data_IF_687694364818
#
_entry.id   IF_687694364818
#
_cell.length_a   1.000
_cell.length_b   1.000
_cell.length_c   1.000
_cell.angle_alpha   90.00
_cell.angle_beta   90.00
_cell.angle_gamma   90.00
#
_symmetry.space_group_name_H-M   'P 1'
#
loop_
_entity.id
_entity.type
_entity.pdbx_description
1 polymer ?
#
# COMPACT_ATOMS: atom_id res chain seq x y z
N UNK A 1 -0.14 -12.97 -4.28
CA UNK A 1 0.35 -11.67 -3.60
C UNK A 1 -0.72 -10.27 -4.16
N UNK A 2 -1.18 -10.16 -3.02
CA UNK A 2 -2.36 -8.69 -4.02
C UNK A 2 -1.42 -7.38 -2.87
N UNK A 3 -2.25 -6.53 -3.36
CA UNK A 3 -1.51 -4.99 -2.96
C UNK A 3 -3.00 -4.36 -2.65
N UNK A 4 -2.61 -3.13 -1.68
CA UNK A 4 -4.09 -2.30 -1.55
C UNK A 4 -3.13 -0.87 -1.36
N UNK A 5 -3.91 -0.21 -2.42
CA UNK A 5 -3.55 1.47 -2.71
C UNK A 5 -4.24 2.01 -2.78
N UNK A 6 -3.70 3.05 -0.95
CA UNK A 6 -4.92 3.95 -0.61
C UNK A 6 -3.96 5.38 -1.69
N UNK A 7 -5.12 6.26 -1.79
CA UNK A 7 -4.71 7.44 -2.90
C UNK A 7 -5.66 8.34 -1.73
N UNK A 8 -4.68 9.55 -1.31
CA UNK A 8 -5.99 10.52 -0.96
C UNK A 8 -5.49 12.13 -1.44
N UNK A 9 -6.32 12.83 -0.87
CA UNK A 9 -5.53 14.19 -0.97
C UNK A 9 -6.01 14.51 0.73
N UNK A 10 -4.78 15.31 1.21
CA UNK A 10 -4.98 15.97 2.31
C UNK A 10 -6.16 16.65 2.87
N UNK A 11 -6.81 16.46 4.11
CA UNK A 11 -7.75 17.88 4.09
C UNK A 11 -7.23 18.50 5.21
N UNK A 12 -7.67 18.08 6.30
CA UNK A 12 -7.44 18.65 7.54
C UNK A 12 -7.02 17.92 9.16
N UNK A 13 -5.58 17.05 9.22
CA UNK A 13 -5.41 15.97 10.44
C UNK A 13 -4.54 16.71 11.20
N UNK A 14 -5.58 15.90 12.50
CA UNK A 14 -5.30 16.41 13.76
C UNK A 14 -4.61 15.34 14.76
N UNK A 15 -4.40 15.50 15.47
CA UNK A 15 -3.91 14.24 16.44
C UNK A 15 -4.28 13.04 16.64
N UNK A 16 -5.64 13.20 16.71
CA UNK A 16 -6.64 11.78 16.53
C UNK A 16 -6.49 11.13 15.51
N UNK A 17 -6.28 11.81 14.33
CA UNK A 17 -5.88 10.86 12.85
C UNK A 17 -4.67 10.91 12.61
N UNK A 18 -3.83 11.20 13.47
CA UNK A 18 -2.11 10.99 13.39
C UNK A 18 -2.14 9.40 14.30
N UNK A 19 -2.74 9.68 15.74
CA UNK A 19 -2.99 8.16 16.37
C UNK A 19 -3.53 7.77 15.64
N UNK A 20 -4.71 7.36 15.22
CA UNK A 20 -5.38 6.37 14.76
C UNK A 20 -4.34 5.63 13.28
N UNK A 21 -3.99 6.54 12.87
CA UNK A 21 -3.40 6.56 11.58
C UNK A 21 -1.79 5.17 11.92
N UNK A 22 -0.78 5.43 12.42
CA UNK A 22 -0.19 5.16 13.09
C UNK A 22 -0.59 3.19 13.74
N UNK A 23 -2.06 3.58 14.82
CA UNK A 23 -2.55 2.48 15.11
C UNK A 23 -2.63 1.54 14.04
N UNK A 24 -3.38 1.42 12.86
CA UNK A 24 -3.29 0.62 11.75
C UNK A 24 -2.28 0.41 11.21
N UNK A 25 -1.50 1.52 11.27
CA UNK A 25 -0.32 0.84 10.38
C UNK A 25 0.59 -0.40 11.55
N UNK A 26 0.99 -0.45 12.80
CA UNK A 26 1.43 -1.08 13.65
C UNK A 26 0.63 -2.16 13.64
N UNK A 27 -0.90 -2.45 13.54
CA UNK A 27 -1.93 -3.33 13.65
C UNK A 27 -1.61 -4.02 12.15
N UNK A 28 -1.72 -3.46 11.27
CA UNK A 28 -1.32 -3.76 9.65
C UNK A 28 -0.01 -4.81 9.55
N UNK A 29 1.35 -4.28 10.32
CA UNK A 29 2.42 -4.97 10.59
C UNK A 29 2.21 -6.21 11.06
N UNK A 30 1.47 -6.35 12.10
CA UNK A 30 1.58 -7.62 13.04
C UNK A 30 0.60 -8.85 12.37
N UNK A 31 -0.10 -8.40 11.17
CA UNK A 31 -0.93 -9.34 10.47
C UNK A 31 -0.38 -10.07 9.53
N UNK A 32 -0.83 -11.38 10.08
CA UNK A 32 0.02 -12.48 9.30
C UNK A 32 -0.26 -12.33 7.83
N UNK A 33 0.43 -12.43 6.86
CA UNK A 33 0.62 -11.96 5.58
C UNK A 33 0.95 -10.96 4.91
N UNK A 34 1.47 -9.87 5.62
CA UNK A 34 1.74 -8.27 5.60
C UNK A 34 3.44 -8.57 5.51
N UNK A 35 3.20 -8.23 4.02
CA UNK A 35 4.97 -8.50 3.29
C UNK A 35 5.69 -6.78 3.47
N UNK A 36 4.92 -5.42 3.73
CA UNK A 36 5.64 -4.49 3.68
C UNK A 36 4.53 -3.11 3.14
N UNK A 37 5.13 -2.37 3.00
CA UNK A 37 4.15 -0.98 3.00
C UNK A 37 5.34 0.39 2.29
N UNK A 38 4.57 0.92 0.95
CA UNK A 38 5.09 1.83 0.83
C UNK A 38 4.64 3.61 0.45
N UNK A 39 5.28 4.10 0.75
CA UNK A 39 3.98 5.52 0.15
C UNK A 39 5.10 6.61 -0.78
N UNK A 40 3.76 7.27 -1.47
CA UNK A 40 4.78 8.20 -3.19
C UNK A 40 3.98 8.96 -2.80
N UNK A 41 4.46 10.62 -3.16
CA UNK A 41 3.33 11.64 -2.95
C UNK A 41 3.63 12.48 -4.63
N UNK A 42 2.97 13.03 -4.73
CA UNK A 42 2.71 13.52 -6.38
C UNK A 42 2.69 15.31 -6.15
N UNK A 43 3.92 16.12 -5.96
CA UNK A 43 4.03 17.58 -6.01
C UNK A 43 3.10 18.39 -6.78
N UNK A 44 2.55 17.60 -7.68
CA UNK A 44 1.90 18.48 -8.76
C UNK A 44 0.54 18.15 -8.35
N UNK A 45 -0.10 17.23 -7.57
CA UNK A 45 -1.39 17.08 -7.73
C UNK A 45 -1.47 16.86 -5.74
N UNK A 46 -0.89 16.84 -5.33
CA UNK A 46 -0.68 17.05 -4.28
C UNK A 46 -1.17 15.69 -3.11
N UNK A 47 -1.29 14.36 -4.21
CA UNK A 47 -1.99 13.16 -3.51
C UNK A 47 -0.73 12.36 -3.41
N UNK A 48 -1.42 11.75 -2.51
CA UNK A 48 -0.43 10.53 -1.68
C UNK A 48 -0.85 9.37 -1.91
N UNK A 49 0.14 8.39 -2.44
CA UNK A 49 -0.56 6.65 -2.09
C UNK A 49 0.28 6.25 -1.76
N UNK A 50 -0.66 5.29 -0.68
CA UNK A 50 0.19 4.13 0.15
C UNK A 50 0.17 2.95 -0.04
N UNK A 51 0.91 2.34 -0.57
CA UNK A 51 0.34 0.87 -1.07
C UNK A 51 1.01 -0.29 0.07
N UNK A 52 0.15 -1.24 0.65
CA UNK A 52 0.68 -2.17 1.08
C UNK A 52 0.26 -3.49 0.52
N UNK A 53 1.46 -4.01 0.58
CA UNK A 53 1.55 -5.62 -0.14
C UNK A 53 1.25 -6.81 0.92
N UNK A 54 0.18 -7.55 0.78
CA UNK A 54 -0.08 -8.96 1.56
C UNK A 54 0.33 -9.95 0.68
N UNK A 55 0.42 -11.17 1.30
CA UNK A 55 0.78 -12.50 0.79
C UNK A 55 -0.53 -13.43 0.24
N UNK A 56 -1.71 -12.95 0.51
CA UNK A 56 -2.68 -13.47 0.33
C UNK A 56 -4.44 -12.36 0.27
N UNK A 57 -5.42 -12.33 -0.08
CA UNK A 57 -6.13 -11.86 0.07
C UNK A 57 -6.52 -12.12 1.43
N UNK A 58 -6.89 -13.20 1.93
CA UNK A 58 -7.21 -13.12 3.39
C UNK A 58 -6.75 -12.72 4.37
N UNK A 59 -5.58 -11.80 4.41
CA UNK A 59 -4.46 -11.35 5.23
C UNK A 59 -5.60 -9.64 4.94
N UNK A 60 -5.35 -9.21 3.11
CA UNK A 60 -5.81 -7.92 3.35
C UNK A 60 -7.25 -8.14 4.20
N UNK A 61 -8.14 -8.50 3.69
CA UNK A 61 -9.41 -8.41 4.39
C UNK A 61 -9.15 -8.24 6.02
N UNK A 62 -8.45 -9.29 6.55
CA UNK A 62 -8.13 -9.02 7.70
C UNK A 62 -8.13 -7.88 8.04
N UNK A 63 -7.07 -6.98 7.98
CA UNK A 63 -7.11 -5.29 7.73
C UNK A 63 -8.42 -4.83 7.68
N UNK A 64 -9.02 -4.91 6.22
CA UNK A 64 -10.37 -3.95 5.96
C UNK A 64 -11.24 -4.09 6.62
N UNK A 65 -11.42 -5.70 7.51
CA UNK A 65 -12.51 -5.92 8.97
C UNK A 65 -12.23 -5.23 9.79
N UNK A 66 -11.10 -4.90 10.15
CA UNK A 66 -10.39 -4.71 11.79
C UNK A 66 -11.24 -3.38 11.71
N UNK A 67 -11.65 -3.08 13.27
CA UNK A 67 -12.38 -1.93 14.32
C UNK A 67 -11.24 -0.48 13.73
N UNK A 68 -10.22 -0.97 13.86
CA UNK A 68 -9.54 0.09 14.23
C UNK A 68 -9.79 0.89 12.10
N UNK A 69 -9.48 -0.07 11.50
CA UNK A 69 -9.66 0.26 10.12
C UNK A 69 -11.60 0.60 10.05
N UNK A 70 -12.19 0.31 10.26
CA UNK A 70 -13.57 0.50 10.15
C UNK A 70 -14.03 2.28 10.46
N UNK A 71 -13.40 2.19 11.64
CA UNK A 71 -13.25 3.55 12.40
C UNK A 71 -12.71 4.20 11.47
N UNK A 72 -11.47 4.36 11.16
CA UNK A 72 -10.78 5.67 10.10
C UNK A 72 -11.59 5.53 8.90
N UNK A 73 -12.39 4.82 8.74
CA UNK A 73 -13.28 4.82 7.19
C UNK A 73 -14.74 5.33 7.38
N UNK A 74 -14.98 5.10 8.77
CA UNK A 74 -16.02 6.25 9.07
C UNK A 74 -15.66 7.69 9.22
N UNK A 75 -14.47 8.06 10.02
CA UNK A 75 -14.29 9.57 9.92
C UNK A 75 -13.45 10.43 9.24
N UNK A 76 -13.15 9.69 8.05
CA UNK A 76 -12.38 9.81 6.51
C UNK A 76 -12.77 11.36 6.22
N UNK A 77 -13.92 11.74 6.12
CA UNK A 77 -14.60 13.11 6.15
C UNK A 77 -14.15 13.75 6.61
N UNK A 78 -13.43 13.64 7.67
CA UNK A 78 -13.27 14.62 8.66
C UNK A 78 -11.93 15.40 8.36
N UNK A 79 -11.05 14.01 7.69
CA UNK A 79 -9.72 14.51 7.65
C UNK A 79 -9.25 14.46 6.17
N UNK A 80 -9.52 13.59 5.35
CA UNK A 80 -9.56 13.73 3.75
C UNK A 80 -10.17 14.19 2.87
N UNK A 81 -9.93 15.17 1.76
CA UNK A 81 -10.28 15.95 1.40
C UNK A 81 -10.94 15.34 -0.09
N UNK A 82 -10.54 14.03 0.14
CA UNK A 82 -11.16 12.52 -1.00
C UNK A 82 -10.03 11.38 -0.72
N UNK A 83 -10.24 10.59 -1.16
CA UNK A 83 -9.86 9.27 -1.58
C UNK A 83 -10.14 7.95 -2.52
N UNK A 84 -9.40 7.40 -2.88
CA UNK A 84 -9.16 6.38 -3.70
C UNK A 84 -8.96 5.03 -3.49
N UNK A 85 -9.48 3.92 -3.14
CA UNK A 85 -8.85 3.23 -2.89
C UNK A 85 -9.03 1.55 -4.31
N UNK A 86 -7.44 1.56 -3.96
CA UNK A 86 -7.46 0.57 -5.59
C UNK A 86 -6.77 -1.18 -5.12
N UNK A 87 -7.48 -2.31 -5.09
CA UNK A 87 -7.22 -3.55 -4.45
C UNK A 87 -7.06 -4.23 -5.76
N UNK A 88 -5.43 -4.74 -5.91
CA UNK A 88 -4.96 -5.66 -6.93
C UNK A 88 -4.25 -6.70 -6.46
N UNK A 89 -3.98 -7.45 -7.77
CA UNK A 89 -3.01 -8.71 -7.66
C UNK A 89 -1.82 -8.51 -7.93
N UNK A 90 -0.92 -8.83 -7.77
CA UNK A 90 0.54 -8.24 -8.53
C UNK A 90 0.59 -9.78 -8.86
N UNK A 91 0.73 -9.90 -10.19
CA UNK A 91 1.24 -10.97 -11.15
C UNK A 91 2.81 -11.02 -11.35
N UNK A 92 3.92 -10.36 -11.38
CA UNK A 92 4.94 -10.16 -11.20
C UNK A 92 5.59 -9.01 -11.31
N UNK A 93 7.06 -9.01 -10.94
CA UNK A 93 7.59 -8.20 -10.50
C UNK A 93 9.02 -8.08 -11.33
N UNK A 94 9.83 -7.05 -12.15
CA UNK A 94 11.01 -6.90 -12.93
C UNK A 94 11.71 -5.63 -12.14
N UNK A 95 12.75 -5.76 -12.48
CA UNK A 95 14.24 -4.57 -12.31
C UNK A 95 15.46 -4.92 -12.81
N UNK A 96 16.47 -4.38 -12.14
CA UNK A 96 17.71 -4.06 -12.24
C UNK A 96 18.37 -4.86 -11.52
N UNK A 97 17.78 -4.43 -10.18
CA UNK A 97 17.91 -4.46 -8.99
C UNK A 97 18.78 -3.19 -8.33
N UNK A 98 19.02 -2.72 -9.27
CA UNK A 98 18.96 -1.19 -8.38
C UNK A 98 19.02 -0.22 -7.42
N UNK A 99 17.40 -0.71 -6.93
CA UNK A 99 16.92 0.07 -6.39
C UNK A 99 16.00 -0.82 -5.85
N UNK A 100 16.20 -0.34 -4.11
CA UNK A 100 16.19 -1.31 -3.43
C UNK A 100 14.73 -0.98 -2.77
N UNK A 101 13.78 -2.04 -2.99
CA UNK A 101 12.56 -2.38 -2.85
C UNK A 101 11.65 -3.64 -2.48
N UNK A 102 10.98 -3.06 -1.19
CA UNK A 102 10.24 -4.59 -0.65
C UNK A 102 9.74 -5.49 -1.33
N UNK A 103 9.79 -5.76 -2.46
CA UNK A 103 9.30 -6.58 -3.95
C UNK A 103 10.41 -7.00 -4.64
N UNK A 104 11.22 -7.94 -4.44
CA UNK A 104 12.34 -8.16 -5.55
C UNK A 104 12.19 -8.55 -6.42
N UNK A 105 12.80 -7.92 -7.66
CA UNK A 105 12.28 -8.79 -8.76
C UNK A 105 12.87 -10.12 -9.40
N UNK A 106 11.66 -10.66 -9.80
CA UNK A 106 11.37 -12.07 -9.85
C UNK A 106 12.24 -12.48 -10.98
N UNK A 107 12.11 -11.79 -12.49
CA UNK A 107 12.77 -12.30 -13.61
C UNK A 107 13.88 -11.69 -13.42
N UNK A 108 14.84 -10.66 -12.65
CA UNK A 108 16.00 -10.71 -12.92
C UNK A 108 16.79 -11.71 -12.31
N UNK A 109 16.41 -12.75 -10.87
CA UNK A 109 16.66 -13.60 -10.94
C UNK A 109 17.28 -14.87 -12.09
N UNK A 110 16.09 -14.96 -12.60
CA UNK A 110 16.04 -15.72 -13.52
C UNK A 110 17.00 -15.52 -15.08
N UNK A 111 17.36 -14.26 -14.76
CA UNK A 111 18.25 -14.00 -15.83
C UNK A 111 17.36 -13.77 -17.22
N UNK A 112 17.01 -13.44 -17.04
CA UNK A 112 16.59 -13.40 -18.42
C UNK A 112 14.90 -12.22 -18.55
N UNK A 113 15.56 -11.97 -17.95
CA UNK A 113 15.09 -11.08 -17.74
C UNK A 113 15.12 -10.95 -19.06
N UNK A 114 15.30 -10.37 -19.55
CA UNK A 114 15.44 -9.48 -20.64
C UNK A 114 14.55 -9.38 -20.92
N UNK A 115 14.20 -9.95 -21.42
CA UNK A 115 13.51 -9.83 -22.70
C UNK A 115 12.43 -9.64 -22.42
N UNK A 116 12.15 -9.91 -21.44
CA UNK A 116 11.04 -9.57 -21.16
C UNK A 116 10.75 -8.24 -20.52
N UNK A 117 12.06 -7.70 -19.65
CA UNK A 117 11.99 -6.49 -19.77
C UNK A 117 11.45 -5.90 -19.94
N UNK A 118 11.60 -5.51 -21.35
CA UNK A 118 11.12 -4.67 -22.25
C UNK A 118 9.50 -4.36 -21.72
N UNK A 119 8.87 -5.33 -21.73
CA UNK A 119 7.38 -5.01 -21.49
C UNK A 119 7.00 -4.63 -20.65
N UNK A 120 8.09 -4.28 -19.79
CA UNK A 120 7.71 -3.47 -18.47
C UNK A 120 6.69 -1.95 -18.45
#
# INVERSE_FOLDING_TARGET
>A
MYASTFIFAAGQFNDAYHQLDQEIAEMARQLPGYLGEESWSNATSGLVSTVYYWSSLEALQQLMQHPKHLAAKAAQGQWLAGYQVVISQVLRTYGDGKIDHLLPPRGSAAGHGKADGATA
#
